data_IF_359205940018
#
_entry.id   IF_359205940018
#
_cell.length_a   1.000
_cell.length_b   1.000
_cell.length_c   1.000
_cell.angle_alpha   90.00
_cell.angle_beta   90.00
_cell.angle_gamma   90.00
#
_symmetry.space_group_name_H-M   'P 1'
#
loop_
_entity.id
_entity.type
_entity.pdbx_description
1 polymer ?
#
# COMPACT_ATOMS: atom_id res chain seq x y z
N UNK A 1 22.55 -19.47 80.60
CA UNK A 1 21.33 -18.52 79.81
C UNK A 1 22.23 -18.10 78.66
N UNK A 2 21.73 -18.67 77.56
CA UNK A 2 22.42 -18.43 76.44
C UNK A 2 21.25 -18.04 75.30
N UNK A 3 21.56 -16.22 74.95
CA UNK A 3 20.52 -15.90 74.40
C UNK A 3 20.73 -16.26 72.74
N UNK A 4 20.23 -17.12 71.98
CA UNK A 4 20.18 -17.29 70.67
C UNK A 4 19.53 -15.84 69.80
N UNK A 5 20.58 -15.03 69.26
CA UNK A 5 20.00 -14.28 68.05
C UNK A 5 19.51 -14.84 66.72
N UNK A 6 18.44 -14.73 66.47
CA UNK A 6 18.38 -15.46 64.86
C UNK A 6 17.86 -14.17 63.84
N UNK A 7 18.91 -14.07 63.26
CA UNK A 7 19.41 -13.14 61.93
C UNK A 7 18.33 -13.57 60.83
N UNK A 8 17.08 -13.40 60.97
CA UNK A 8 16.16 -13.22 59.51
C UNK A 8 16.53 -12.50 58.31
N UNK A 9 17.41 -12.89 57.26
CA UNK A 9 17.93 -12.07 56.26
C UNK A 9 16.50 -12.52 55.46
N UNK A 10 15.57 -11.63 55.52
CA UNK A 10 14.73 -11.00 54.44
C UNK A 10 15.24 -10.82 53.06
N UNK A 11 15.46 -12.06 52.10
CA UNK A 11 15.93 -11.73 50.65
C UNK A 11 14.12 -11.56 50.12
N UNK A 12 14.53 -9.36 49.52
CA UNK A 12 13.37 -8.88 49.17
C UNK A 12 14.10 -9.40 47.43
N UNK A 13 13.29 -10.32 46.89
CA UNK A 13 13.47 -10.15 45.52
C UNK A 13 12.82 -9.59 44.98
N UNK A 14 13.33 -8.41 44.19
CA UNK A 14 13.00 -7.19 43.76
C UNK A 14 13.25 -8.01 42.15
N UNK A 15 11.43 -8.73 41.37
CA UNK A 15 11.52 -8.81 40.38
C UNK A 15 11.26 -7.66 39.57
N UNK A 16 12.53 -7.31 38.89
CA UNK A 16 12.77 -6.52 38.36
C UNK A 16 12.08 -6.57 36.02
N UNK A 17 10.73 -6.21 36.41
CA UNK A 17 9.61 -6.81 35.56
C UNK A 17 10.79 -5.62 34.31
N UNK A 18 10.93 -6.36 33.42
CA UNK A 18 11.88 -5.45 32.29
C UNK A 18 10.73 -5.10 31.71
N UNK A 19 10.73 -3.59 31.60
CA UNK A 19 9.76 -2.79 30.72
C UNK A 19 10.22 -2.95 29.50
N UNK A 20 9.78 -3.70 28.47
CA UNK A 20 9.96 -4.00 27.07
C UNK A 20 9.67 -2.50 27.02
N UNK A 21 10.44 -1.77 27.18
CA UNK A 21 9.97 0.25 26.30
C UNK A 21 9.38 -0.17 25.10
N UNK A 22 8.46 -0.32 24.49
CA UNK A 22 8.07 0.57 23.59
C UNK A 22 8.65 1.45 22.85
N UNK A 23 9.78 1.47 22.22
CA UNK A 23 10.33 2.68 22.02
C UNK A 23 9.51 2.92 20.75
N UNK A 24 9.13 4.07 21.25
CA UNK A 24 8.39 4.65 20.38
C UNK A 24 9.31 5.33 19.09
N UNK A 25 9.20 4.34 18.02
CA UNK A 25 9.93 5.02 16.46
C UNK A 25 9.57 6.42 16.43
N UNK A 26 10.12 7.65 16.51
CA UNK A 26 10.06 8.77 16.51
C UNK A 26 9.32 9.02 15.63
N UNK A 27 8.11 9.14 14.84
CA UNK A 27 6.92 9.60 14.16
C UNK A 27 7.37 10.59 13.50
N UNK A 28 7.89 10.39 12.47
CA UNK A 28 7.78 11.79 11.16
C UNK A 28 7.17 12.46 11.20
N UNK A 29 6.44 13.70 11.42
CA UNK A 29 5.45 14.19 11.78
C UNK A 29 5.42 14.45 10.28
N UNK A 30 5.93 14.72 9.32
CA UNK A 30 6.21 15.12 7.56
C UNK A 30 5.59 13.72 6.84
N UNK A 31 5.86 12.98 7.31
CA UNK A 31 5.53 11.36 6.69
C UNK A 31 3.69 11.30 7.08
N UNK A 32 3.86 11.74 8.38
CA UNK A 32 2.58 10.88 8.59
C UNK A 32 1.57 12.14 7.71
N UNK A 33 1.60 13.58 8.41
CA UNK A 33 0.99 14.17 7.42
C UNK A 33 0.89 13.81 6.08
N UNK A 34 1.53 13.54 4.94
CA UNK A 34 1.53 13.98 3.81
C UNK A 34 0.86 12.19 3.67
N UNK A 35 0.97 10.87 4.09
CA UNK A 35 0.33 10.03 3.76
C UNK A 35 -1.44 10.00 3.70
N UNK A 36 -1.73 10.78 5.25
CA UNK A 36 -2.89 10.80 5.57
C UNK A 36 -3.48 11.82 3.98
N UNK A 37 -3.19 12.88 3.74
CA UNK A 37 -3.38 13.96 2.90
C UNK A 37 -3.60 13.22 1.61
N UNK A 38 -2.40 12.06 1.26
CA UNK A 38 -2.50 11.08 0.12
C UNK A 38 -4.15 11.04 0.16
N UNK A 39 -4.39 9.77 1.51
CA UNK A 39 -5.36 9.15 1.03
C UNK A 39 -6.82 9.92 1.33
N UNK A 40 -6.63 11.19 2.41
CA UNK A 40 -7.78 12.19 1.78
C UNK A 40 -8.55 12.23 0.28
N UNK A 41 -7.10 12.77 -0.40
CA UNK A 41 -7.58 13.36 -1.78
C UNK A 41 -7.79 11.86 -2.44
N UNK A 42 -7.10 10.49 -1.91
CA UNK A 42 -7.78 9.51 -2.87
C UNK A 42 -9.17 9.44 -2.38
N UNK A 43 -9.68 9.65 -1.56
CA UNK A 43 -11.38 9.50 -0.85
C UNK A 43 -11.75 10.58 -1.86
N UNK A 44 -11.07 12.16 -1.52
CA UNK A 44 -12.03 12.71 -3.13
C UNK A 44 -12.05 12.50 -4.45
N UNK A 45 -10.96 11.73 -4.67
CA UNK A 45 -10.99 11.22 -6.16
C UNK A 45 -12.18 10.52 -6.26
N UNK A 46 -12.13 9.31 -5.17
CA UNK A 46 -13.47 8.33 -5.60
C UNK A 46 -14.48 8.93 -5.36
N UNK A 47 -15.06 10.13 -4.72
CA UNK A 47 -16.38 10.67 -4.74
C UNK A 47 -16.67 10.91 -5.85
N UNK A 48 -15.99 11.78 -6.53
CA UNK A 48 -15.66 12.62 -7.75
C UNK A 48 -15.81 11.39 -8.86
N UNK A 49 -15.26 10.90 -9.20
CA UNK A 49 -14.99 9.80 -9.95
C UNK A 49 -16.58 9.01 -10.14
N UNK A 50 -16.90 8.35 -8.77
CA UNK A 50 -18.73 8.18 -8.64
C UNK A 50 -19.86 9.28 -9.22
N UNK A 51 -19.18 10.38 -8.70
CA UNK A 51 -20.47 11.67 -8.98
C UNK A 51 -21.17 11.40 -9.89
N UNK A 52 -22.12 11.68 -10.25
CA UNK A 52 -23.02 11.48 -11.40
C UNK A 52 -23.07 10.51 -12.15
N UNK A 53 -22.47 9.49 -12.09
CA UNK A 53 -22.39 8.17 -12.84
C UNK A 53 -23.50 7.07 -12.32
N UNK A 54 -24.05 6.09 -13.88
CA UNK A 54 -24.31 4.99 -13.07
C UNK A 54 -24.09 3.82 -12.76
N UNK A 55 -23.72 3.46 -11.77
CA UNK A 55 -23.26 2.55 -11.09
C UNK A 55 -23.88 0.94 -10.72
N UNK A 56 -23.16 -0.03 -10.49
CA UNK A 56 -23.37 -1.30 -9.75
C UNK A 56 -22.35 -1.06 -8.52
N UNK A 57 -23.56 -1.36 -7.15
CA UNK A 57 -22.38 -1.49 -6.29
C UNK A 57 -22.10 -2.67 -5.44
N UNK A 58 -21.59 -3.49 -5.47
CA UNK A 58 -21.37 -4.53 -4.51
C UNK A 58 -20.90 -4.70 -3.51
N UNK A 59 -21.10 -4.77 -2.13
CA UNK A 59 -20.71 -4.87 -0.57
C UNK A 59 -20.43 -6.33 -0.04
N UNK A 60 -19.04 -6.57 0.33
CA UNK A 60 -18.30 -7.78 0.89
C UNK A 60 -18.38 -6.96 2.80
N UNK A 61 -18.74 -8.21 3.63
CA UNK A 61 -17.80 -8.29 4.99
C UNK A 61 -17.26 -8.99 5.07
N UNK A 62 -15.90 -8.56 5.41
CA UNK A 62 -14.92 -9.02 5.57
C UNK A 62 -13.48 -9.06 6.77
N UNK A 63 -12.86 -9.53 7.17
CA UNK A 63 -12.18 -9.70 8.41
C UNK A 63 -10.36 -10.03 8.34
N UNK A 64 -10.17 -10.33 9.46
CA UNK A 64 -8.63 -10.51 9.65
C UNK A 64 -8.92 -12.10 10.59
N UNK A 65 -8.05 -13.05 10.35
CA UNK A 65 -7.88 -14.26 11.63
C UNK A 65 -8.44 -14.53 12.70
N UNK A 66 -8.27 -13.09 13.45
CA UNK A 66 -8.90 -13.08 15.16
C UNK A 66 -9.72 -12.09 14.67
N UNK A 67 -10.41 -11.23 13.96
CA UNK A 67 -11.10 -10.72 13.65
C UNK A 67 -12.22 -10.71 12.43
N UNK A 68 -13.02 -12.01 12.12
CA UNK A 68 -13.85 -12.32 11.55
C UNK A 68 -14.70 -11.15 11.21
N UNK A 69 -15.12 -10.74 10.37
CA UNK A 69 -16.26 -9.56 10.04
C UNK A 69 -15.84 -7.87 10.60
N UNK A 70 -14.78 -7.93 10.48
CA UNK A 70 -13.73 -6.56 11.24
C UNK A 70 -14.38 -5.11 10.04
N UNK A 71 -14.35 -5.38 8.69
CA UNK A 71 -14.64 -4.39 7.62
C UNK A 71 -15.69 -4.56 7.07
N UNK A 72 -16.32 -3.56 6.22
CA UNK A 72 -17.10 -3.83 4.87
C UNK A 72 -16.68 -3.11 3.74
N UNK A 73 -16.35 -4.15 2.78
CA UNK A 73 -16.04 -3.72 1.94
C UNK A 73 -17.09 -3.01 0.29
N UNK A 74 -17.26 -1.98 0.00
CA UNK A 74 -18.16 -1.34 -1.12
C UNK A 74 -17.06 -1.13 -2.09
N UNK A 75 -17.28 -2.21 -3.62
CA UNK A 75 -17.30 -2.10 -4.69
C UNK A 75 -18.18 -1.30 -5.94
N UNK A 76 -17.26 -0.34 -6.38
CA UNK A 76 -17.96 0.69 -7.49
C UNK A 76 -17.65 0.35 -8.91
N UNK A 77 -18.94 -0.61 -9.09
CA UNK A 77 -18.27 -0.52 -11.09
C UNK A 77 -19.02 0.48 -11.75
N UNK A 78 -18.51 0.93 -13.09
CA UNK A 78 -19.52 1.51 -13.86
C UNK A 78 -20.41 0.37 -14.68
N UNK A 79 -21.72 1.23 -14.52
CA UNK A 79 -22.71 0.05 -14.58
C UNK A 79 -22.69 -0.14 -16.52
N UNK A 80 -22.13 0.97 -17.11
CA UNK A 80 -22.28 0.90 -18.61
C UNK A 80 -21.17 -0.68 -19.25
N UNK A 81 -19.66 -0.28 -18.69
CA UNK A 81 -18.82 -0.67 -19.31
C UNK A 81 -18.39 -1.81 -17.61
N UNK A 82 -18.90 -2.14 -16.79
CA UNK A 82 -18.97 -3.06 -15.91
C UNK A 82 -17.54 -2.84 -15.03
N UNK A 83 -16.91 -2.08 -15.64
CA UNK A 83 -14.89 -2.01 -14.76
C UNK A 83 -14.95 -1.58 -13.75
N UNK A 84 -14.24 -2.48 -12.64
CA UNK A 84 -14.10 -1.27 -11.11
C UNK A 84 -13.76 0.04 -11.28
N UNK A 85 -14.34 1.33 -10.81
CA UNK A 85 -14.00 2.38 -10.96
C UNK A 85 -12.74 2.38 -9.12
N UNK A 86 -13.44 1.59 -8.03
CA UNK A 86 -13.25 2.25 -7.03
C UNK A 86 -13.32 1.00 -6.09
N UNK A 87 -12.50 0.38 -5.10
CA UNK A 87 -13.05 -0.35 -3.59
C UNK A 87 -12.79 0.69 -2.54
N UNK A 88 -13.65 0.85 -1.74
CA UNK A 88 -13.59 1.49 -0.23
C UNK A 88 -14.05 0.64 0.77
N UNK A 89 -13.21 0.38 1.81
CA UNK A 89 -13.29 -0.43 2.92
C UNK A 89 -13.31 0.08 4.10
N UNK A 90 -14.37 0.19 4.92
CA UNK A 90 -14.94 0.65 6.04
C UNK A 90 -14.87 0.05 7.28
N UNK A 91 -14.24 0.59 8.18
CA UNK A 91 -14.42 -0.45 9.71
C UNK A 91 -15.73 -0.29 10.02
N UNK A 92 -16.10 -1.60 10.36
CA UNK A 92 -17.57 -2.10 10.71
C UNK A 92 -17.83 -1.53 12.05
N UNK A 93 -17.44 -1.45 12.82
CA UNK A 93 -17.76 -0.37 14.43
C UNK A 93 -17.88 0.71 14.32
N UNK A 94 -16.65 1.15 13.19
CA UNK A 94 -16.39 3.01 13.04
C UNK A 94 -16.90 2.98 11.68
N UNK A 95 -18.29 3.41 11.39
CA UNK A 95 -18.70 2.65 9.42
C UNK A 95 -17.55 4.24 9.00
N UNK A 96 -17.41 5.20 9.74
CA UNK A 96 -16.90 6.97 9.11
C UNK A 96 -15.51 6.25 9.43
N UNK A 97 -14.76 5.21 9.69
CA UNK A 97 -12.98 5.15 9.50
C UNK A 97 -12.84 4.46 8.51
N UNK A 98 -11.96 5.15 7.61
CA UNK A 98 -11.31 4.46 6.49
C UNK A 98 -10.80 3.52 6.66
N UNK A 99 -10.54 2.06 6.27
CA UNK A 99 -9.71 1.17 6.88
C UNK A 99 -9.02 1.22 5.13
N UNK A 100 -9.44 0.77 3.97
CA UNK A 100 -8.82 0.52 2.77
C UNK A 100 -9.21 1.37 1.31
N UNK A 101 -8.63 2.33 0.42
CA UNK A 101 -8.95 1.97 -0.51
C UNK A 101 -8.37 2.52 -1.96
N UNK A 102 -9.11 2.12 -2.75
CA UNK A 102 -8.06 1.61 -4.05
C UNK A 102 -9.19 2.51 -5.05
N UNK A 103 -8.68 3.29 -6.17
CA UNK A 103 -9.39 3.71 -6.97
C UNK A 103 -8.36 3.56 -8.41
N UNK A 104 -9.35 2.99 -9.50
CA UNK A 104 -8.76 2.73 -11.08
C UNK A 104 -8.97 3.57 -12.11
N UNK A 105 -8.11 4.55 -12.77
CA UNK A 105 -7.93 4.90 -14.03
C UNK A 105 -7.83 4.37 -15.12
N UNK A 106 -8.89 4.71 -15.94
CA UNK A 106 -8.41 3.41 -17.36
C UNK A 106 -8.42 4.68 -18.35
N UNK A 107 -7.83 4.25 -19.74
CA UNK A 107 -7.97 4.70 -21.03
C UNK A 107 -9.30 4.51 -21.94
N UNK A 108 -8.88 5.17 -22.55
CA UNK A 108 -10.01 5.45 -23.89
C UNK A 108 -10.27 3.62 -24.08
N UNK A 109 -9.13 2.89 -24.16
CA UNK A 109 -9.67 1.23 -24.37
C UNK A 109 -10.03 0.27 -23.14
N UNK A 110 -9.77 0.82 -22.04
CA UNK A 110 -10.26 0.08 -20.92
C UNK A 110 -9.18 -0.16 -20.19
N UNK A 111 -7.77 0.02 -20.23
CA UNK A 111 -7.37 -0.82 -19.41
C UNK A 111 -6.50 0.20 -18.72
N UNK A 112 -6.14 -0.20 -17.49
CA UNK A 112 -5.93 0.22 -16.12
C UNK A 112 -4.27 1.36 -17.19
N UNK A 113 -4.54 2.15 -16.63
CA UNK A 113 -3.42 3.59 -17.25
C UNK A 113 -2.75 3.78 -15.43
N UNK A 114 -3.34 3.53 -14.51
CA UNK A 114 -3.15 4.01 -13.14
C UNK A 114 -3.97 3.83 -11.91
N UNK A 115 -3.36 3.22 -10.74
CA UNK A 115 -3.98 3.10 -9.92
C UNK A 115 -3.57 3.23 -8.49
N UNK A 116 -4.80 3.67 -7.43
CA UNK A 116 -4.07 4.16 -6.54
C UNK A 116 -4.29 2.90 -5.39
N UNK A 117 -3.81 3.20 -4.35
CA UNK A 117 -4.03 2.80 -3.36
C UNK A 117 -3.52 3.34 -1.89
N UNK A 118 -4.53 2.91 -0.56
CA UNK A 118 -4.20 3.42 0.45
C UNK A 118 -4.55 2.61 1.86
N UNK A 119 -3.97 1.85 2.76
CA UNK A 119 -4.35 1.06 3.59
C UNK A 119 -3.95 1.11 4.90
N UNK A 120 -4.68 1.56 6.09
CA UNK A 120 -4.44 1.43 7.61
C UNK A 120 -4.52 -0.08 8.04
N UNK A 121 -3.91 -0.26 9.33
CA UNK A 121 -3.62 -1.40 10.38
C UNK A 121 -5.00 -1.11 10.83
N UNK A 122 -5.78 -2.31 11.43
CA UNK A 122 -6.80 -2.04 12.40
C UNK A 122 -6.48 -1.51 13.83
N UNK A 123 -5.26 -1.49 13.85
CA UNK A 123 -4.39 -0.96 15.28
C UNK A 123 -3.21 0.33 14.90
N UNK A 124 -2.91 1.27 15.61
CA UNK A 124 -1.84 2.20 15.34
C UNK A 124 -2.41 2.78 13.83
N UNK A 125 -3.03 3.61 13.56
CA UNK A 125 -4.14 4.60 12.36
C UNK A 125 -3.70 5.59 12.59
N UNK A 126 -2.10 6.41 13.20
CA UNK A 126 -1.90 7.72 13.09
C UNK A 126 -1.43 7.79 11.19
N UNK A 127 -1.30 6.79 10.41
CA UNK A 127 -1.25 7.03 9.23
C UNK A 127 -1.30 5.70 8.62
N UNK A 128 -1.96 5.90 6.77
CA UNK A 128 -1.53 4.46 6.36
C UNK A 128 -0.15 3.69 6.74
N UNK A 129 -0.11 2.54 6.49
CA UNK A 129 0.75 2.19 6.88
C UNK A 129 1.57 1.14 5.22
N UNK A 130 0.27 1.73 4.16
CA UNK A 130 0.57 1.25 2.90
C UNK A 130 -0.15 2.28 1.98
N UNK A 131 0.41 2.91 1.13
CA UNK A 131 0.11 4.14 -0.03
C UNK A 131 0.89 3.78 -1.19
N UNK A 132 0.19 3.44 -2.20
CA UNK A 132 0.90 3.04 -3.63
C UNK A 132 0.29 3.93 -4.78
N UNK A 133 0.86 4.10 -5.55
CA UNK A 133 0.46 5.07 -7.07
C UNK A 133 1.15 3.89 -7.85
N UNK A 134 0.42 3.57 -8.90
CA UNK A 134 1.09 2.43 -9.71
C UNK A 134 0.86 3.04 -11.46
N UNK A 135 1.66 3.16 -12.11
CA UNK A 135 1.75 3.74 -13.14
C UNK A 135 1.73 2.74 -14.24
N UNK A 136 0.89 2.35 -15.07
CA UNK A 136 0.73 1.35 -16.21
C UNK A 136 1.42 1.69 -17.76
N UNK A 137 1.81 0.71 -18.05
CA UNK A 137 2.46 0.57 -19.44
C UNK A 137 1.78 -0.50 -20.34
N UNK A 138 1.69 -0.27 -21.91
CA UNK A 138 1.53 -1.64 -22.47
C UNK A 138 2.37 -1.80 -23.60
N UNK A 139 2.64 -2.32 -23.97
CA UNK A 139 3.67 -2.38 -24.98
C UNK A 139 3.53 -3.66 -25.93
N UNK A 140 2.88 -4.01 -26.73
CA UNK A 140 2.88 -4.86 -27.68
C UNK A 140 2.25 -6.23 -26.44
N UNK A 141 2.62 -6.94 -26.69
CA UNK A 141 1.80 -8.07 -25.48
C UNK A 141 2.38 -7.99 -24.00
N UNK A 142 3.03 -7.06 -23.42
CA UNK A 142 2.96 -6.94 -22.34
C UNK A 142 2.02 -5.67 -21.62
N UNK A 143 2.36 -6.24 -20.18
CA UNK A 143 1.54 -5.22 -19.06
C UNK A 143 2.82 -4.82 -18.56
N UNK A 144 3.52 -3.56 -18.10
CA UNK A 144 4.29 -3.05 -17.54
C UNK A 144 3.33 -2.35 -16.15
N UNK A 145 4.34 -2.48 -15.15
CA UNK A 145 3.82 -0.87 -13.88
C UNK A 145 5.11 -0.87 -13.22
N UNK A 146 5.38 0.60 -12.73
CA UNK A 146 6.19 1.36 -11.61
C UNK A 146 5.64 1.56 -10.58
N UNK A 147 5.59 1.34 -9.65
CA UNK A 147 4.59 1.51 -8.18
C UNK A 147 5.49 2.70 -7.63
N UNK A 148 4.83 3.45 -6.66
CA UNK A 148 5.23 4.68 -5.74
C UNK A 148 4.89 4.53 -4.84
N UNK A 149 5.40 4.71 -3.64
CA UNK A 149 4.64 5.13 -1.99
C UNK A 149 4.35 6.94 -2.24
N UNK A 150 3.30 7.39 -1.38
CA UNK A 150 3.02 8.34 -0.87
C UNK A 150 4.09 9.60 -0.76
N UNK A 151 5.35 8.73 -0.81
CA UNK A 151 6.35 10.00 -0.69
C UNK A 151 7.23 9.88 -2.01
N UNK A 152 6.91 9.66 -3.52
CA UNK A 152 7.37 9.51 -4.49
C UNK A 152 8.61 8.38 -4.14
N UNK A 153 8.96 7.29 -3.19
CA UNK A 153 9.74 6.82 -3.34
C UNK A 153 9.24 5.28 -4.46
N UNK A 154 10.23 4.90 -4.94
CA UNK A 154 9.89 4.00 -6.35
C UNK A 154 10.47 2.57 -5.50
N UNK A 155 9.47 2.00 -5.18
CA UNK A 155 9.31 0.80 -4.62
C UNK A 155 9.22 -1.07 -4.96
N UNK A 156 8.63 -0.83 -5.93
CA UNK A 156 8.80 -2.24 -7.01
C UNK A 156 8.24 -1.65 -8.49
N UNK A 157 8.71 -2.69 -8.98
CA UNK A 157 8.44 -2.67 -10.69
C UNK A 157 7.60 -4.30 -11.17
N UNK A 158 6.89 -4.40 -11.93
CA UNK A 158 6.69 -6.15 -12.45
C UNK A 158 6.44 -5.36 -13.83
N UNK A 159 6.58 -6.45 -15.05
CA UNK A 159 6.63 -6.32 -16.16
C UNK A 159 6.16 -7.82 -16.42
N UNK A 160 5.12 -8.43 -17.50
CA UNK A 160 4.89 -9.32 -18.10
C UNK A 160 4.09 -9.71 -18.96
N UNK A 161 4.41 -10.59 -20.11
CA UNK A 161 3.62 -11.05 -21.05
C UNK A 161 4.45 -11.81 -21.93
N UNK A 162 4.52 -11.30 -23.87
CA UNK A 162 5.34 -11.59 -24.56
C UNK A 162 5.45 -11.00 -26.14
N UNK A 163 6.58 -10.69 -26.26
CA UNK A 163 6.97 -9.84 -27.54
C UNK A 163 7.54 -10.90 -28.27
N UNK A 164 6.74 -11.27 -29.68
CA UNK A 164 6.99 -12.68 -30.69
C UNK A 164 6.82 -13.42 -29.41
N UNK A 165 8.19 -14.90 -29.56
CA UNK A 165 7.76 -15.79 -29.29
C UNK A 165 8.73 -15.74 -28.14
N UNK A 166 9.06 -14.55 -27.25
CA UNK A 166 10.08 -14.33 -26.11
C UNK A 166 9.00 -14.40 -24.70
N UNK A 167 9.02 -14.14 -23.68
CA UNK A 167 8.36 -14.38 -22.51
C UNK A 167 9.05 -13.63 -21.55
N UNK A 168 8.60 -12.47 -21.19
CA UNK A 168 9.09 -11.39 -20.28
C UNK A 168 8.89 -11.93 -18.89
N UNK A 169 9.08 -11.81 -18.14
CA UNK A 169 8.89 -11.67 -17.02
C UNK A 169 9.66 -10.85 -15.69
N UNK A 170 9.62 -9.87 -15.26
CA UNK A 170 10.38 -8.95 -14.18
C UNK A 170 9.45 -9.01 -12.94
N UNK A 171 10.28 -9.38 -12.28
CA UNK A 171 9.17 -7.92 -10.62
C UNK A 171 10.81 -8.31 -10.30
N UNK A 172 10.44 -6.86 -9.79
CA UNK A 172 12.05 -5.96 -9.34
C UNK A 172 11.69 -5.43 -7.87
N UNK A 173 11.88 -5.74 -6.79
CA UNK A 173 11.95 -4.95 -5.29
C UNK A 173 12.37 -3.94 -4.95
N UNK A 174 12.11 -3.47 -3.89
CA UNK A 174 12.65 -2.02 -4.05
C UNK A 174 14.81 -2.48 -3.44
N UNK A 175 14.69 -3.52 -2.77
CA UNK A 175 16.61 -3.55 -2.84
C UNK A 175 16.87 -3.48 -4.56
N UNK A 176 16.44 -4.34 -5.04
CA UNK A 176 16.87 -4.60 -6.33
C UNK A 176 16.76 -2.95 -7.26
N UNK A 177 15.89 -2.14 -6.87
CA UNK A 177 15.74 -1.05 -7.62
C UNK A 177 16.75 -0.18 -7.39
N UNK A 178 17.58 -0.14 -5.81
CA UNK A 178 18.37 0.02 -5.55
C UNK A 178 19.92 0.59 -6.57
N UNK A 179 19.85 -0.83 -7.24
CA UNK A 179 21.48 -0.82 -8.10
C UNK A 179 22.66 -0.93 -7.21
N UNK A 180 22.36 -1.71 -5.93
CA UNK A 180 23.34 -1.96 -5.19
C UNK A 180 24.12 -3.31 -5.54
N UNK A 181 24.09 -3.87 -6.24
CA UNK A 181 24.73 -5.47 -6.51
C UNK A 181 24.76 -5.45 -8.13
N UNK A 182 25.99 -6.15 -8.64
CA UNK A 182 26.18 -6.36 -9.90
C UNK A 182 24.88 -7.24 -10.67
N UNK A 183 24.14 -7.77 -9.87
CA UNK A 183 22.51 -8.48 -10.43
C UNK A 183 21.84 -7.34 -10.67
N UNK A 184 21.42 -6.47 -9.93
CA UNK A 184 20.72 -5.08 -9.73
C UNK A 184 21.00 -4.92 -11.11
N UNK A 185 22.00 -4.08 -10.92
CA UNK A 185 22.73 -3.44 -12.22
C UNK A 185 22.30 -4.05 -13.90
N UNK A 186 22.45 -5.32 -13.53
CA UNK A 186 22.30 -6.42 -14.67
C UNK A 186 21.01 -5.93 -15.21
N UNK A 187 20.17 -6.22 -14.13
CA UNK A 187 18.70 -6.45 -14.44
C UNK A 187 17.95 -4.80 -14.98
N UNK A 188 18.37 -3.64 -14.86
CA UNK A 188 18.13 -2.67 -14.54
C UNK A 188 18.68 -2.04 -16.01
N UNK A 189 19.99 -3.01 -16.62
CA UNK A 189 20.59 -2.40 -17.82
C UNK A 189 20.51 -2.90 -19.11
N UNK A 190 19.51 -4.30 -18.53
CA UNK A 190 19.05 -4.93 -19.68
C UNK A 190 18.06 -4.62 -20.89
N UNK A 191 17.89 -5.23 -21.61
CA UNK A 191 17.19 -4.62 -23.01
C UNK A 191 15.37 -4.71 -22.39
N UNK A 192 15.17 -5.80 -21.55
CA UNK A 192 13.75 -6.38 -21.15
C UNK A 192 13.43 -5.62 -20.39
N UNK A 193 14.04 -4.87 -19.22
CA UNK A 193 13.68 -3.54 -18.38
C UNK A 193 13.62 -2.86 -19.40
N UNK A 194 14.61 -1.87 -20.25
CA UNK A 194 14.51 -0.79 -21.08
C UNK A 194 12.61 -1.11 -22.07
N UNK A 195 12.76 -2.18 -22.25
CA UNK A 195 11.24 -2.54 -23.22
C UNK A 195 9.80 -2.34 -22.35
N UNK A 196 10.12 -2.96 -21.08
CA UNK A 196 9.53 -2.74 -20.19
C UNK A 196 9.12 -1.31 -19.43
N UNK A 197 9.36 -0.15 -19.37
CA UNK A 197 10.05 0.26 -18.26
C UNK A 197 10.18 1.76 -18.68
N UNK A 198 10.87 2.01 -19.77
CA UNK A 198 11.51 3.14 -20.49
C UNK A 198 9.98 4.35 -20.56
N UNK A 199 8.89 3.77 -21.26
CA UNK A 199 8.08 5.05 -21.44
C UNK A 199 7.53 5.65 -20.01
N UNK A 200 7.70 4.59 -18.24
CA UNK A 200 7.17 5.05 -17.46
C UNK A 200 7.85 5.92 -16.55
N UNK A 201 7.38 7.38 -16.44
CA UNK A 201 7.79 8.00 -15.40
C UNK A 201 8.79 7.68 -14.08
N UNK A 202 10.19 8.27 -14.14
CA UNK A 202 10.68 7.52 -13.12
C UNK A 202 10.58 8.15 -11.79
N UNK A 203 9.87 9.40 -11.58
CA UNK A 203 8.83 9.88 -10.24
C UNK A 203 7.21 10.00 -10.89
N UNK A 204 6.42 9.63 -9.56
CA UNK A 204 5.31 9.90 -9.31
C UNK A 204 4.51 11.23 -9.20
N UNK A 205 5.53 12.05 -8.88
CA UNK A 205 5.39 13.99 -8.51
C UNK A 205 4.12 14.33 -8.85
N UNK A 206 3.82 14.05 -10.40
CA UNK A 206 2.27 14.43 -11.13
C UNK A 206 1.41 13.89 -10.24
N UNK A 207 1.58 12.79 -10.09
CA UNK A 207 0.25 11.86 -9.15
C UNK A 207 0.35 11.88 -7.53
N UNK A 208 1.25 13.04 -6.90
CA UNK A 208 1.43 12.76 -5.50
C UNK A 208 -0.24 13.25 -4.68
N UNK A 209 -0.69 13.61 -5.69
CA UNK A 209 -2.28 14.35 -5.46
C UNK A 209 -2.92 13.74 -6.02
N UNK A 210 -3.74 12.60 -5.27
CA UNK A 210 -4.83 12.24 -6.38
C UNK A 210 -5.84 13.05 -6.84
N UNK A 211 -6.35 13.43 -8.21
CA UNK A 211 -7.16 13.93 -8.70
C UNK A 211 -7.94 13.41 -9.78
#
# INVERSE_FOLDING_TARGET
MRLLTVVLLAAISTLAAAQIEQRSLKVDPQHVSSWNTFADNLLQLHTARIAGRRLRKQEIVGGYYKLPDFYREEQFFDADSGRLLSRVVWEREHPDRLHEIEVFIYDDQGRVVRDYLARYLPRGRNAPVQTLINLHAYHGGLHSFRQFDASNNRIYESCRGRIGDEEIFLDIEEDQLMGMTPESLAILESLDYNVCFESLPLSANEYLVPH
#
